data_IF_223270605005
#
_entry.id   IF_223270605005
#
_cell.length_a   1.000
_cell.length_b   1.000
_cell.length_c   1.000
_cell.angle_alpha   90.00
_cell.angle_beta   90.00
_cell.angle_gamma   90.00
#
_symmetry.space_group_name_H-M   'P 1'
#
loop_
_entity.id
_entity.type
_entity.pdbx_description
1 polymer ?
#
# COMPACT_ATOMS: atom_id res chain seq x y z
N UNK A 1 -28.95 -18.53 -36.49
CA UNK A 1 -26.98 -18.21 -36.67
C UNK A 1 -25.89 -18.54 -35.70
N UNK A 2 -25.30 -20.09 -35.87
CA UNK A 2 -24.74 -20.57 -34.38
C UNK A 2 -23.29 -20.03 -34.61
N UNK A 3 -22.90 -19.54 -33.58
CA UNK A 3 -21.40 -19.13 -33.78
C UNK A 3 -20.69 -20.17 -33.54
N UNK A 4 -19.48 -20.64 -34.70
CA UNK A 4 -18.55 -21.34 -34.70
C UNK A 4 -17.98 -21.75 -33.64
N UNK A 5 -17.95 -22.93 -33.14
CA UNK A 5 -17.18 -23.54 -32.08
C UNK A 5 -15.93 -23.04 -31.73
N UNK A 6 -14.94 -22.65 -32.80
CA UNK A 6 -13.53 -22.42 -32.68
C UNK A 6 -13.74 -21.03 -32.00
N UNK A 7 -15.11 -19.91 -32.22
CA UNK A 7 -14.83 -18.98 -31.38
C UNK A 7 -15.02 -18.95 -29.72
N UNK A 8 -15.95 -20.19 -29.04
CA UNK A 8 -15.83 -20.25 -27.75
C UNK A 8 -14.49 -20.81 -27.27
N UNK A 9 -14.14 -22.06 -28.01
CA UNK A 9 -12.52 -22.56 -27.57
C UNK A 9 -11.48 -21.33 -27.24
N UNK A 10 -11.42 -20.35 -28.12
CA UNK A 10 -10.40 -18.78 -28.35
C UNK A 10 -11.01 -18.04 -26.79
N UNK A 11 -12.36 -17.97 -26.76
CA UNK A 11 -12.82 -17.12 -25.67
C UNK A 11 -12.15 -17.78 -24.30
N UNK A 12 -12.50 -19.14 -24.37
CA UNK A 12 -12.10 -19.63 -22.63
C UNK A 12 -10.42 -20.22 -22.92
N UNK A 13 -9.85 -19.78 -23.67
CA UNK A 13 -8.69 -20.22 -23.90
C UNK A 13 -8.11 -18.76 -23.19
N UNK A 14 -8.12 -17.72 -23.64
CA UNK A 14 -8.14 -16.07 -23.29
C UNK A 14 -8.52 -16.17 -22.06
N UNK A 15 -9.45 -16.39 -21.54
CA UNK A 15 -9.79 -15.89 -20.45
C UNK A 15 -8.95 -16.39 -19.47
N UNK A 16 -8.72 -17.87 -19.43
CA UNK A 16 -7.86 -18.71 -18.81
C UNK A 16 -6.51 -18.22 -18.56
N UNK A 17 -6.19 -17.50 -19.88
CA UNK A 17 -4.64 -17.12 -19.89
C UNK A 17 -4.47 -16.10 -18.70
N UNK A 18 -5.43 -14.61 -19.41
CA UNK A 18 -5.74 -13.36 -17.99
C UNK A 18 -5.87 -13.83 -16.60
N UNK A 19 -6.34 -15.20 -16.39
CA UNK A 19 -6.66 -15.63 -15.37
C UNK A 19 -6.04 -15.87 -14.62
N UNK A 20 -4.85 -17.19 -15.04
CA UNK A 20 -3.52 -17.04 -14.70
C UNK A 20 -3.03 -16.01 -14.87
N UNK A 21 -2.90 -15.33 -15.51
CA UNK A 21 -2.08 -13.70 -15.22
C UNK A 21 -2.09 -12.77 -14.16
N UNK A 22 -3.60 -12.67 -13.99
CA UNK A 22 -4.22 -11.76 -12.52
C UNK A 22 -3.36 -12.48 -11.50
N UNK A 23 -3.15 -14.51 -11.30
CA UNK A 23 -3.35 -14.97 -9.94
C UNK A 23 -1.82 -15.05 -9.79
N UNK A 24 -0.89 -14.59 -11.03
CA UNK A 24 0.88 -14.70 -10.58
C UNK A 24 1.25 -13.31 -10.23
N UNK A 25 0.19 -12.41 -9.15
CA UNK A 25 0.54 -11.40 -8.67
C UNK A 25 0.22 -11.56 -7.24
N UNK A 26 0.21 -12.87 -6.21
CA UNK A 26 -0.47 -13.49 -5.13
C UNK A 26 1.52 -12.94 -4.84
N UNK A 27 1.76 -11.82 -4.37
CA UNK A 27 3.00 -11.26 -3.85
C UNK A 27 3.13 -12.74 -2.45
N UNK A 28 4.00 -13.46 -2.53
CA UNK A 28 4.35 -14.38 -1.77
C UNK A 28 4.46 -13.42 -0.34
N UNK A 29 3.41 -13.92 0.79
CA UNK A 29 2.96 -12.90 1.82
C UNK A 29 4.59 -12.72 2.13
N UNK A 30 4.80 -11.63 2.52
CA UNK A 30 6.48 -11.21 3.11
C UNK A 30 6.30 -11.69 4.68
N UNK A 31 7.58 -12.13 5.63
CA UNK A 31 7.35 -11.79 6.44
C UNK A 31 7.60 -10.55 7.22
N UNK A 32 7.58 -10.75 8.38
CA UNK A 32 7.62 -9.15 9.14
C UNK A 32 8.73 -8.98 9.19
N UNK A 33 9.60 -9.96 9.35
CA UNK A 33 11.65 -9.78 9.45
C UNK A 33 11.97 -9.02 8.04
N UNK A 34 11.33 -9.61 7.11
CA UNK A 34 12.21 -9.03 5.39
C UNK A 34 11.29 -7.79 5.52
N UNK A 35 10.10 -7.91 5.42
CA UNK A 35 9.69 -6.06 5.55
C UNK A 35 10.29 -5.23 6.41
N UNK A 36 10.76 -5.14 7.94
CA UNK A 36 11.60 -4.64 8.35
C UNK A 36 13.25 -4.86 7.86
N UNK A 37 13.86 -5.82 7.90
CA UNK A 37 15.13 -5.40 6.99
C UNK A 37 14.99 -4.46 5.51
N UNK A 38 14.03 -4.74 4.68
CA UNK A 38 13.63 -3.58 3.57
C UNK A 38 13.45 -2.58 3.89
N UNK A 39 12.73 -2.03 5.13
CA UNK A 39 12.76 -0.53 5.59
C UNK A 39 13.86 -0.21 6.26
N UNK A 40 14.82 -1.50 7.01
CA UNK A 40 16.37 -0.58 7.38
C UNK A 40 17.36 -0.25 6.01
N UNK A 41 17.33 -0.91 5.22
CA UNK A 41 17.88 -0.95 4.06
C UNK A 41 17.32 0.26 3.43
N UNK A 42 16.67 1.31 3.24
CA UNK A 42 15.78 2.49 2.73
C UNK A 42 16.71 3.41 2.63
N UNK A 43 17.35 4.11 1.71
CA UNK A 43 18.37 5.47 1.86
C UNK A 43 17.57 6.52 2.26
N UNK A 44 17.82 7.70 2.72
CA UNK A 44 17.21 8.88 3.57
C UNK A 44 15.99 8.98 3.00
N UNK A 45 14.45 9.12 3.44
CA UNK A 45 13.54 9.14 3.05
C UNK A 45 12.66 10.11 4.01
N UNK A 46 11.81 11.09 2.31
CA UNK A 46 11.41 12.29 2.83
C UNK A 46 9.59 12.19 2.76
N UNK A 47 8.82 12.58 3.27
CA UNK A 47 7.43 12.72 2.42
C UNK A 47 7.09 14.30 2.41
N UNK A 48 6.73 14.04 0.85
CA UNK A 48 6.09 15.65 0.47
C UNK A 48 6.37 15.52 -0.84
N UNK A 49 5.90 16.81 -1.48
CA UNK A 49 5.83 17.08 -2.81
C UNK A 49 6.79 18.03 -3.62
N UNK A 50 7.48 17.60 -4.53
CA UNK A 50 8.37 18.75 -5.59
C UNK A 50 7.55 19.55 -6.75
N UNK A 51 7.30 20.48 -6.54
CA UNK A 51 7.01 21.15 -7.45
C UNK A 51 7.71 22.29 -8.42
N UNK A 52 7.60 22.12 -9.40
CA UNK A 52 8.48 23.29 -10.38
C UNK A 52 7.72 24.24 -10.94
N UNK A 53 8.31 25.82 -10.98
CA UNK A 53 7.27 26.80 -11.64
C UNK A 53 8.73 27.74 -12.33
N UNK A 54 8.20 28.04 -13.22
CA UNK A 54 9.27 28.99 -14.61
C UNK A 54 8.73 30.50 -14.00
N UNK A 55 9.61 31.29 -13.38
CA UNK A 55 9.76 33.27 -13.47
C UNK A 55 10.46 33.64 -15.00
N UNK A 56 9.39 34.40 -15.70
CA UNK A 56 9.72 35.04 -16.61
C UNK A 56 10.98 36.22 -16.29
N UNK A 57 12.32 36.01 -16.62
CA UNK A 57 13.36 37.18 -17.13
C UNK A 57 13.17 38.19 -17.47
N UNK A 58 13.58 39.18 -17.16
CA UNK A 58 13.29 40.36 -18.26
C UNK A 58 14.40 40.74 -19.45
N UNK A 59 15.76 39.38 -19.21
CA UNK A 59 16.39 39.66 -20.20
C UNK A 59 16.98 37.99 -20.00
N UNK A 60 16.71 37.53 -21.01
CA UNK A 60 17.13 36.10 -20.94
C UNK A 60 15.93 34.74 -20.89
N UNK A 61 16.40 33.76 -21.13
CA UNK A 61 15.57 32.60 -20.59
C UNK A 61 14.52 32.53 -19.60
N UNK A 62 13.60 31.88 -19.49
CA UNK A 62 13.29 32.18 -17.86
C UNK A 62 13.63 30.96 -16.71
N UNK A 63 13.50 31.79 -15.92
CA UNK A 63 14.42 30.54 -14.63
C UNK A 63 13.46 29.52 -14.54
N UNK A 64 14.03 28.33 -13.92
CA UNK A 64 13.19 27.06 -13.33
C UNK A 64 13.40 27.78 -11.78
N UNK A 65 12.54 27.44 -11.09
CA UNK A 65 12.64 27.42 -9.20
C UNK A 65 12.09 25.76 -9.12
N UNK A 66 12.89 25.31 -7.87
CA UNK A 66 12.25 24.08 -7.54
C UNK A 66 11.28 24.20 -6.15
N UNK A 67 10.31 23.78 -5.53
CA UNK A 67 10.33 24.03 -4.37
C UNK A 67 9.70 22.83 -3.74
N UNK A 68 10.26 22.28 -2.72
CA UNK A 68 9.55 21.13 -1.79
C UNK A 68 8.54 21.50 -0.55
N UNK A 69 7.53 21.10 -0.63
CA UNK A 69 6.53 21.21 0.34
C UNK A 69 6.16 20.04 1.21
N UNK A 70 6.44 20.05 2.55
CA UNK A 70 6.03 18.75 3.55
C UNK A 70 4.71 19.68 4.46
N UNK A 71 4.21 18.42 5.16
CA UNK A 71 3.50 18.78 6.06
C UNK A 71 4.45 17.92 7.76
N UNK A 72 4.44 18.79 8.22
CA UNK A 72 5.22 18.09 10.07
C UNK A 72 4.11 19.10 10.98
N UNK A 73 3.60 17.83 11.54
CA UNK A 73 2.59 18.12 12.95
C UNK A 73 1.59 18.86 12.68
N UNK A 74 1.07 18.67 10.97
CA UNK A 74 -0.46 19.16 10.71
C UNK A 74 -0.10 20.80 10.28
N UNK A 75 1.11 21.32 10.10
CA UNK A 75 1.93 22.96 9.68
C UNK A 75 2.88 22.10 8.37
N UNK A 76 1.73 22.74 7.32
CA UNK A 76 2.41 22.98 5.82
C UNK A 76 4.21 23.67 6.11
N UNK A 77 5.05 23.37 5.51
CA UNK A 77 6.51 24.00 5.40
C UNK A 77 7.17 24.11 4.15
N UNK A 78 7.36 24.85 3.48
CA UNK A 78 7.97 24.48 2.22
C UNK A 78 9.45 25.61 1.82
N UNK A 79 10.11 24.67 0.77
CA UNK A 79 11.50 25.45 0.98
C UNK A 79 12.03 25.13 -0.88
N UNK A 80 12.91 26.58 -1.34
CA UNK A 80 13.17 25.74 -2.36
C UNK A 80 14.50 25.30 -2.09
N UNK A 81 14.35 24.13 -3.51
CA UNK A 81 15.56 23.21 -3.84
C UNK A 81 16.25 24.00 -4.62
N UNK A 82 17.91 23.91 -4.30
CA UNK A 82 18.69 24.41 -5.34
C UNK A 82 18.74 23.40 -6.24
N UNK A 83 19.36 23.82 -7.21
CA UNK A 83 19.39 23.18 -8.85
C UNK A 83 20.07 21.90 -8.77
N UNK A 84 21.42 21.98 -8.07
CA UNK A 84 22.13 20.62 -8.27
C UNK A 84 21.35 19.50 -6.81
N UNK A 85 20.29 19.99 -6.44
CA UNK A 85 20.25 19.23 -5.35
C UNK A 85 18.55 19.28 -5.97
N UNK A 86 17.90 18.91 -7.16
CA UNK A 86 16.94 18.74 -6.94
C UNK A 86 16.73 16.75 -7.54
N UNK A 87 17.40 16.69 -8.29
CA UNK A 87 17.48 14.78 -8.09
C UNK A 87 17.76 13.78 -6.78
N UNK A 88 18.34 14.31 -5.89
CA UNK A 88 18.22 13.55 -4.40
C UNK A 88 17.36 13.86 -4.13
N UNK A 89 16.53 15.21 -3.74
CA UNK A 89 15.20 15.16 -3.01
C UNK A 89 14.29 14.52 -4.08
N UNK A 90 13.97 14.48 -5.25
CA UNK A 90 13.54 13.48 -6.44
C UNK A 90 13.32 11.73 -5.75
N UNK A 91 14.74 11.58 -5.85
CA UNK A 91 15.25 9.89 -4.91
C UNK A 91 14.76 10.20 -3.68
N UNK A 92 15.07 10.89 -2.45
CA UNK A 92 14.63 10.96 -1.30
C UNK A 92 12.89 10.73 -1.21
N UNK A 93 12.01 11.54 -2.01
CA UNK A 93 10.52 11.37 -1.77
C UNK A 93 9.80 10.11 -2.50
N UNK A 94 10.70 9.26 -3.93
CA UNK A 94 10.64 8.05 -4.20
C UNK A 94 10.48 7.18 -3.15
N UNK A 95 11.94 7.29 -2.02
CA UNK A 95 12.46 6.83 -1.15
C UNK A 95 10.77 6.25 -0.12
N UNK A 96 10.92 7.86 0.24
CA UNK A 96 9.44 8.14 1.13
C UNK A 96 8.14 7.53 0.80
N UNK A 97 8.06 7.65 -0.86
CA UNK A 97 6.57 6.90 -1.03
C UNK A 97 6.95 4.77 -0.88
N UNK A 98 8.11 4.71 -0.49
CA UNK A 98 8.00 3.13 -0.66
C UNK A 98 8.28 2.91 0.76
N UNK A 99 8.74 3.51 1.74
CA UNK A 99 8.88 3.95 3.33
C UNK A 99 7.21 3.45 3.77
N UNK A 100 6.62 4.35 3.03
CA UNK A 100 4.63 4.79 3.19
C UNK A 100 4.34 2.93 3.61
N UNK A 101 5.03 2.70 1.63
CA UNK A 101 3.64 0.91 0.91
C UNK A 101 4.76 -0.18 2.12
N UNK A 102 5.56 0.09 2.50
CA UNK A 102 6.25 -1.10 3.58
C UNK A 102 6.05 -0.90 4.66
N UNK A 103 5.67 0.39 5.43
CA UNK A 103 4.87 0.46 6.27
C UNK A 103 3.14 0.24 6.73
N UNK A 104 2.39 0.35 5.88
CA UNK A 104 1.54 -0.39 5.56
C UNK A 104 1.24 -1.91 5.31
N UNK A 105 2.05 -1.66 4.31
CA UNK A 105 2.09 -3.57 4.38
C UNK A 105 2.63 -4.53 6.00
N UNK A 106 3.92 -3.73 6.46
CA UNK A 106 3.80 -4.16 8.38
C UNK A 106 2.70 -4.34 8.65
N UNK A 107 2.08 -3.26 9.24
CA UNK A 107 0.33 -3.31 9.55
C UNK A 107 -0.06 -4.02 9.30
N UNK A 108 -0.54 -4.74 8.02
CA UNK A 108 -1.67 -5.49 7.54
C UNK A 108 -0.73 -7.05 8.02
N UNK A 109 0.09 -7.26 7.87
CA UNK A 109 1.12 -8.37 8.13
C UNK A 109 0.41 -8.68 10.13
N UNK A 110 0.91 -7.25 10.37
CA UNK A 110 0.61 -7.76 12.11
C UNK A 110 -0.73 -7.42 12.17
N UNK A 111 -1.78 -7.15 11.46
CA UNK A 111 -3.18 -7.16 11.97
C UNK A 111 -3.47 -8.47 11.75
N UNK A 112 -3.03 -9.29 10.57
CA UNK A 112 -3.33 -10.27 9.93
C UNK A 112 -2.84 -11.88 11.09
N UNK A 113 -1.52 -11.64 11.74
CA UNK A 113 -1.13 -12.33 12.50
C UNK A 113 -2.01 -12.35 13.88
N UNK A 114 -2.55 -11.08 14.66
CA UNK A 114 -3.15 -11.09 15.64
C UNK A 114 -4.63 -11.50 15.62
N UNK A 115 -5.88 -10.95 14.20
CA UNK A 115 -6.43 -11.68 14.05
C UNK A 115 -6.18 -13.19 14.07
N UNK A 116 -4.80 -14.37 13.58
CA UNK A 116 -5.41 -15.63 13.64
C UNK A 116 -5.32 -15.56 15.12
N UNK A 117 -4.23 -14.94 16.19
CA UNK A 117 -4.49 -15.68 17.33
C UNK A 117 -5.77 -15.29 18.12
N UNK A 118 -6.56 -14.21 17.66
CA UNK A 118 -7.68 -13.77 18.23
C UNK A 118 -8.81 -15.25 17.84
N UNK A 119 -8.63 -15.70 16.58
CA UNK A 119 -9.34 -16.64 16.34
C UNK A 119 -9.25 -18.05 16.95
N UNK A 120 -7.75 -18.26 17.29
CA UNK A 120 -7.85 -19.49 18.22
C UNK A 120 -7.94 -19.40 19.40
N UNK A 121 -7.73 -18.32 20.35
CA UNK A 121 -8.80 -18.52 21.66
C UNK A 121 -10.07 -18.28 21.70
N UNK A 122 -10.57 -18.06 20.83
CA UNK A 122 -12.14 -18.09 20.40
C UNK A 122 -12.37 -19.58 20.33
N UNK A 123 -11.83 -20.55 19.48
CA UNK A 123 -11.93 -21.81 19.50
C UNK A 123 -11.80 -22.37 20.66
N UNK A 124 -10.86 -21.97 21.54
CA UNK A 124 -10.73 -22.90 22.82
C UNK A 124 -11.54 -22.09 23.87
N UNK A 125 -12.61 -21.60 23.61
CA UNK A 125 -13.63 -21.13 24.63
C UNK A 125 -14.71 -22.38 24.37
N UNK A 126 -14.43 -22.81 25.90
CA UNK A 126 -15.78 -23.78 25.65
C UNK A 126 -17.13 -23.40 25.61
N UNK A 127 -18.08 -23.81 24.77
CA UNK A 127 -19.43 -23.88 24.36
C UNK A 127 -20.00 -23.50 25.86
N UNK A 128 -20.47 -21.59 25.91
CA UNK A 128 -21.61 -20.83 26.71
C UNK A 128 -22.78 -22.50 27.34
N UNK A 129 -23.05 -22.95 28.24
CA UNK A 129 -23.53 -23.81 28.75
C UNK A 129 -24.87 -23.24 28.05
N UNK A 130 -25.93 -23.87 27.41
CA UNK A 130 -27.39 -23.01 26.90
C UNK A 130 -27.80 -23.21 28.45
N UNK A 131 -28.31 -21.75 28.40
CA UNK A 131 -29.43 -21.68 30.05
C UNK A 131 -30.70 -22.50 29.54
N UNK A 132 -30.44 -23.85 30.30
CA UNK A 132 -32.07 -24.23 29.91
C UNK A 132 -33.62 -22.73 30.29
N UNK A 133 -34.04 -22.69 29.14
CA UNK A 133 -35.42 -22.16 29.54
C UNK A 133 -36.08 -22.55 30.22
N UNK A 134 -35.99 -22.34 31.84
CA UNK A 134 -37.16 -22.77 32.67
C UNK A 134 -38.51 -22.75 31.99
N UNK A 135 -39.53 -23.46 31.77
CA UNK A 135 -40.42 -23.17 30.69
C UNK A 135 -40.98 -23.06 32.08
N UNK A 136 -42.24 -21.79 32.27
CA UNK A 136 -43.35 -21.14 33.06
C UNK A 136 -44.15 -21.67 33.28
N UNK A 137 -44.76 -22.71 32.24
CA UNK A 137 -45.56 -23.44 32.47
C UNK A 137 -45.99 -24.96 33.52
N UNK A 138 -44.92 -25.10 34.38
CA UNK A 138 -44.92 -26.03 35.93
C UNK A 138 -44.85 -25.03 37.08
N UNK A 139 -46.64 -24.99 37.11
CA UNK A 139 -47.47 -24.37 38.63
C UNK A 139 -48.88 -25.26 38.10
#
# INVERSE_FOLDING_TARGET
MQAPLIFRLLFTYAYTIIYAMKNKNSKKARSRAEILAEIAALPPSIQGTISSYRCPRKNGPPAVYHNFQYTLKGKNHSMTIPVGMVDDFKAAVASGKKLKDLVLELSATDAKALAEQASALKKTRTPRPERRREDPRRR
#
